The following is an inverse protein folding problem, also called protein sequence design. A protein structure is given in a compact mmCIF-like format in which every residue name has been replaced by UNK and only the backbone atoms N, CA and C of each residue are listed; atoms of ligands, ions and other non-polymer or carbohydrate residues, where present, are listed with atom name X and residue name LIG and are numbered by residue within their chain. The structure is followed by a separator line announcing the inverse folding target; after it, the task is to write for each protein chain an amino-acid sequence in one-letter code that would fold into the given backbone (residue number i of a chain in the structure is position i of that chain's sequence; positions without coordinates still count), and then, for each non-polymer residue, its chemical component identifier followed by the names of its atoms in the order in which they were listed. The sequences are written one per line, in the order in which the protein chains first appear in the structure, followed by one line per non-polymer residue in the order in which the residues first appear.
data_IF_598194441341
#
_entry.id   IF_598194441341
#
_cell.length_a   1.000
_cell.length_b   1.000
_cell.length_c   1.000
_cell.angle_alpha   90.00
_cell.angle_beta   90.00
_cell.angle_gamma   90.00
#
_symmetry.space_group_name_H-M   'P 1'
#
loop_
_entity.id
_entity.type
_entity.pdbx_description
1 polymer ?
#
# COMPACT_ATOMS: atom_id res chain seq x y z
N UNK A 1 17.53 -8.97 -3.40
CA UNK A 1 16.52 -7.91 -3.03
C UNK A 1 15.90 -7.44 -4.09
N UNK A 2 14.64 -7.11 -4.37
CA UNK A 2 13.73 -6.57 -5.28
C UNK A 2 13.82 -5.26 -5.52
N UNK A 3 13.71 -4.58 -7.14
CA UNK A 3 13.88 -2.90 -7.33
C UNK A 3 11.85 -2.63 -6.99
N UNK A 4 11.04 -3.39 -7.17
CA UNK A 4 9.88 -3.54 -7.61
C UNK A 4 9.23 -4.93 -6.69
N UNK A 5 8.03 -4.24 -6.49
CA UNK A 5 7.66 -5.33 -5.54
C UNK A 5 5.97 -5.03 -5.63
N UNK A 6 5.19 -5.94 -6.63
CA UNK A 6 4.20 -5.88 -7.03
C UNK A 6 2.99 -7.03 -6.24
N UNK A 7 1.68 -6.56 -5.70
CA UNK A 7 0.67 -7.15 -4.85
C UNK A 7 -0.31 -7.96 -5.74
N UNK A 8 -0.19 -9.57 -5.26
CA UNK A 8 -1.68 -10.31 -6.07
C UNK A 8 -1.99 -11.60 -5.28
N UNK A 9 -2.44 -11.06 -4.15
CA UNK A 9 -2.89 -11.99 -2.97
C UNK A 9 -4.22 -11.81 -2.66
N UNK A 10 -5.05 -12.83 -2.79
CA UNK A 10 -6.98 -12.18 -2.38
C UNK A 10 -6.72 -11.78 -0.92
N UNK A 11 -7.86 -11.40 -0.90
CA UNK A 11 -7.70 -10.66 0.89
C UNK A 11 -8.69 -11.76 1.49
N UNK A 12 -7.88 -12.18 2.70
CA UNK A 12 -8.24 -13.36 3.86
C UNK A 12 -7.23 -13.16 5.21
N UNK A 13 -7.73 -14.13 6.16
CA UNK A 13 -6.95 -13.42 7.86
C UNK A 13 -5.50 -13.51 7.20
N UNK A 14 -4.54 -14.11 6.30
CA UNK A 14 -3.43 -14.45 6.28
C UNK A 14 -2.84 -13.22 5.39
N UNK A 15 -3.54 -12.53 4.93
CA UNK A 15 -3.00 -11.10 3.80
C UNK A 15 -3.20 -9.88 4.00
N UNK A 16 -4.17 -9.94 5.46
CA UNK A 16 -4.64 -8.57 5.64
C UNK A 16 -3.36 -7.82 6.59
N UNK A 17 -3.29 -6.65 6.52
CA UNK A 17 -1.96 -6.13 6.87
C UNK A 17 -0.93 -6.99 6.32
N UNK A 18 -0.55 -8.17 5.60
CA UNK A 18 0.97 -8.39 5.65
C UNK A 18 1.95 -7.55 4.99
N UNK A 19 1.79 -6.42 4.02
CA UNK A 19 2.95 -5.00 4.26
C UNK A 19 2.63 -4.25 4.84
N UNK A 20 3.27 -4.13 5.92
CA UNK A 20 3.22 -3.48 7.54
C UNK A 20 4.98 -2.78 7.14
N UNK A 21 5.05 -1.95 9.10
CA UNK A 21 6.56 -1.34 8.63
C UNK A 21 7.93 -2.56 8.60
N UNK A 22 7.43 -3.62 9.40
CA UNK A 22 8.57 -4.34 9.15
C UNK A 22 8.52 -4.71 7.76
N UNK A 23 7.88 -5.32 6.57
CA UNK A 23 7.90 -5.65 5.60
C UNK A 23 8.44 -4.82 4.94
N UNK A 24 7.56 -3.44 5.26
CA UNK A 24 8.18 -1.89 4.32
C UNK A 24 9.57 -1.84 4.14
N UNK A 25 10.12 -1.80 5.61
CA UNK A 25 11.43 -1.51 5.82
C UNK A 25 12.63 -2.68 5.61
N UNK A 26 12.14 -3.98 5.53
CA UNK A 26 13.08 -4.53 4.55
C UNK A 26 13.04 -4.39 2.86
N UNK A 27 12.31 -4.31 2.66
CA UNK A 27 12.58 -3.16 0.96
C UNK A 27 13.55 -2.57 0.73
N UNK A 28 13.97 -2.64 -1.11
CA UNK A 28 15.47 -2.56 -0.63
C UNK A 28 15.32 -0.62 -0.68
N UNK A 29 16.26 0.04 -0.32
CA UNK A 29 15.92 1.73 -0.37
C UNK A 29 16.10 2.52 -1.69
N UNK A 30 14.83 2.89 -1.68
CA UNK A 30 14.28 3.18 -3.04
C UNK A 30 13.81 2.43 -3.88
N UNK A 31 13.38 1.20 -3.55
CA UNK A 31 12.29 0.66 -4.06
C UNK A 31 10.65 1.25 -4.38
N UNK A 32 10.39 0.18 -5.18
CA UNK A 32 8.85 0.82 -5.46
C UNK A 32 7.68 -0.32 -5.16
N UNK A 33 6.55 0.49 -4.59
CA UNK A 33 5.45 -0.88 -4.08
C UNK A 33 4.41 -0.57 -5.01
N UNK A 34 3.24 -1.46 -5.88
CA UNK A 34 2.48 -1.61 -6.44
C UNK A 34 1.49 -2.19 -5.49
N UNK A 35 0.33 -2.09 -5.77
CA UNK A 35 -1.00 -2.54 -5.13
C UNK A 35 -2.33 -2.29 -6.18
N UNK A 36 -2.71 -3.19 -6.38
CA UNK A 36 -3.81 -3.13 -7.27
C UNK A 36 -4.72 -4.76 -7.12
N UNK A 37 -4.60 -5.07 -6.09
CA UNK A 37 -4.85 -6.40 -5.25
C UNK A 37 -5.91 -6.26 -4.93
N UNK A 38 -6.03 -6.06 -3.59
CA UNK A 38 -6.60 -5.52 -2.43
C UNK A 38 -6.46 -4.33 -1.64
N UNK A 39 -7.42 -3.91 -0.76
CA UNK A 39 -6.97 -2.32 -0.21
C UNK A 39 -6.53 -2.91 1.39
N UNK A 40 -6.83 -4.32 1.87
CA UNK A 40 -6.72 -4.51 2.82
C UNK A 40 -4.77 -5.22 2.99
N UNK A 41 -4.22 -5.21 1.94
CA UNK A 41 -3.03 -5.72 2.05
C UNK A 41 -2.26 -5.03 2.49
N UNK A 42 -1.82 -4.01 2.57
CA UNK A 42 -0.97 -3.12 2.90
C UNK A 42 -1.52 -2.11 3.98
N UNK A 43 -0.13 -1.88 5.29
CA UNK A 43 -1.00 -1.14 6.29
C UNK A 43 -0.49 0.43 5.97
N UNK A 44 -1.60 1.12 5.35
CA UNK A 44 -1.56 2.51 5.15
C UNK A 44 -0.95 3.72 5.38
N UNK A 45 -0.98 3.50 6.93
CA UNK A 45 -0.13 3.95 7.91
C UNK A 45 1.29 4.72 7.47
N UNK A 46 1.36 3.07 7.31
CA UNK A 46 3.06 2.72 7.70
C UNK A 46 3.90 2.57 5.91
N UNK A 47 2.70 2.51 5.14
CA UNK A 47 3.22 2.55 3.84
C UNK A 47 3.29 4.62 3.15
N UNK A 48 2.72 5.30 4.36
CA UNK A 48 2.63 6.50 4.67
C UNK A 48 4.01 7.19 4.62
N UNK A 49 4.29 6.46 6.07
CA UNK A 49 5.61 6.79 6.50
C UNK A 49 6.83 6.53 5.87
N UNK A 50 6.96 5.05 5.38
CA UNK A 50 8.03 4.88 4.35
C UNK A 50 7.84 5.81 3.26
N UNK A 51 6.86 6.23 2.83
CA UNK A 51 6.67 7.33 2.11
C UNK A 51 7.17 8.58 1.90
N UNK A 52 7.40 9.11 3.29
CA UNK A 52 7.38 10.17 3.86
C UNK A 52 9.15 10.29 4.21
N UNK A 53 9.43 9.54 4.82
CA UNK A 53 10.69 9.22 5.38
C UNK A 53 11.99 8.55 4.19
N UNK A 54 11.13 8.64 2.29
CA UNK A 54 11.82 8.28 1.35
C UNK A 54 12.48 6.83 1.61
N UNK A 55 12.51 5.96 1.99
CA UNK A 55 12.69 4.89 2.06
C UNK A 55 12.03 3.93 0.86
N UNK A 56 10.61 3.96 0.74
CA UNK A 56 10.40 3.90 -0.52
C UNK A 56 10.53 5.25 -1.71
N UNK A 57 10.81 4.93 -2.24
CA UNK A 57 10.59 5.91 -4.00
C UNK A 57 9.70 6.23 -4.05
N UNK A 58 8.28 5.56 -4.09
CA UNK A 58 6.95 5.62 -4.63
C UNK A 58 6.57 4.39 -4.24
N UNK A 59 4.86 4.54 -4.32
CA UNK A 59 3.91 3.13 -4.42
C UNK A 59 2.67 3.88 -5.30
N UNK A 60 2.45 2.96 -5.72
CA UNK A 60 1.03 2.67 -7.23
C UNK A 60 -0.22 2.58 -6.49
N UNK A 61 -0.84 2.91 -5.96
CA UNK A 61 -2.01 2.27 -5.18
C UNK A 61 -3.20 2.15 -5.56
N UNK A 62 -4.15 1.34 -6.14
CA UNK A 62 -5.53 1.16 -6.53
C UNK A 62 -6.90 1.05 -5.90
N UNK A 63 -6.30 0.49 -4.93
CA UNK A 63 -7.32 -0.23 -4.06
C UNK A 63 -7.43 0.34 -2.29
N UNK A 64 -8.80 0.68 -1.77
CA UNK A 64 -8.54 0.95 -0.52
C UNK A 64 -9.33 -0.14 0.26
N UNK A 65 -8.56 -0.19 1.92
CA UNK A 65 -9.83 -0.63 2.89
C UNK A 65 -11.41 -0.28 2.98
N UNK A 66 -11.61 1.33 2.48
CA UNK A 66 -13.23 1.25 2.48
C UNK A 66 -13.07 2.40 1.16
N UNK A 67 -14.15 1.51 0.06
CA UNK A 67 -13.94 2.19 -1.40
C UNK A 67 -15.93 2.86 -1.11
N UNK A 68 -15.35 3.86 -1.72
CA UNK A 68 -16.68 4.92 -2.12
C UNK A 68 -18.01 3.64 -2.89
N UNK A 69 -19.16 3.15 -2.26
CA UNK A 69 -20.02 2.32 -3.05
C UNK A 69 -20.76 2.60 -4.48
N UNK A 70 -20.62 4.40 -4.51
CA UNK A 70 -21.04 5.32 -5.47
C UNK A 70 -20.09 6.30 -5.60
N UNK A 71 -20.15 7.49 -6.64
CA UNK A 71 -19.60 8.08 -7.26
C UNK A 71 -20.07 9.50 -6.59
N UNK A 72 -21.23 9.29 -5.95
CA UNK A 72 -21.44 10.60 -4.66
C UNK A 72 -20.72 10.22 -3.38
N UNK A 73 -20.22 9.13 -2.91
CA UNK A 73 -19.70 8.98 -1.69
C UNK A 73 -18.19 9.98 -1.85
N UNK A 74 -17.97 10.27 -0.83
CA UNK A 74 -16.32 11.12 -0.52
C UNK A 74 -15.43 9.77 -0.55
N UNK A 75 -14.42 9.82 -1.00
CA UNK A 75 -13.17 9.19 -0.23
C UNK A 75 -12.14 9.94 0.72
N UNK A 76 -11.86 8.64 1.57
CA UNK A 76 -11.80 9.06 3.06
C UNK A 76 -10.43 9.34 3.28
N UNK A 77 -9.55 8.29 2.30
CA UNK A 77 -8.05 8.24 2.27
C UNK A 77 -7.20 9.45 2.47
N UNK A 78 -6.30 9.51 2.84
CA UNK A 78 -4.68 10.34 2.71
C UNK A 78 -4.57 9.90 1.30
N UNK A 79 -4.06 11.28 0.83
CA UNK A 79 -3.49 10.76 -1.05
C UNK A 79 -2.30 10.34 -0.55
N UNK A 80 -2.03 9.27 -0.60
CA UNK A 80 -0.70 8.53 -1.02
C UNK A 80 -0.34 9.25 -2.58
N UNK A 81 0.54 10.25 -2.59
CA UNK A 81 0.95 11.25 -3.55
C UNK A 81 1.54 9.99 -4.41
N UNK A 82 0.27 9.97 -5.92
CA UNK A 82 1.02 9.28 -7.40
C UNK A 82 1.48 10.19 -7.69
#
# INVERSE_FOLDING_TARGET
MSDVVSLHVPENASTKNMMGAEELALMKPGALLINASRGTVVDIPALCDALASKHLAGAAIDVFPTEPATNSDPFHFAAVRV
#
